data_IF_902688772379
#
_entry.id   IF_902688772379
#
_cell.length_a   1.000
_cell.length_b   1.000
_cell.length_c   1.000
_cell.angle_alpha   90.00
_cell.angle_beta   90.00
_cell.angle_gamma   90.00
#
_symmetry.space_group_name_H-M   'P 1'
#
loop_
_entity.id
_entity.type
_entity.pdbx_description
1 polymer ?
#
# COMPACT_ATOMS: atom_id res chain seq x y z
N UNK A 1 -2.43 47.44 -12.11
CA UNK A 1 -1.70 48.06 -13.10
C UNK A 1 0.04 47.85 -12.01
N UNK A 2 -0.25 48.65 -11.35
CA UNK A 2 1.03 48.59 -10.09
C UNK A 2 1.69 47.34 -9.63
N UNK A 3 0.49 46.88 -8.45
CA UNK A 3 0.51 45.47 -8.21
C UNK A 3 0.39 44.39 -9.46
N UNK A 4 -0.11 44.50 -10.84
CA UNK A 4 0.21 43.45 -11.65
C UNK A 4 1.42 43.63 -12.00
N UNK A 5 2.33 44.52 -12.24
CA UNK A 5 3.91 44.54 -12.63
C UNK A 5 4.61 44.10 -11.27
N UNK A 6 4.20 44.94 -10.22
CA UNK A 6 4.77 43.64 -8.94
C UNK A 6 5.40 42.37 -8.66
N UNK A 7 4.06 41.87 -9.28
CA UNK A 7 3.66 40.63 -8.88
C UNK A 7 4.22 39.46 -10.36
N UNK A 8 4.48 39.87 -11.71
CA UNK A 8 4.97 39.59 -12.75
C UNK A 8 6.58 39.47 -12.55
N UNK A 9 7.33 41.04 -12.14
CA UNK A 9 8.87 40.62 -11.66
C UNK A 9 9.06 39.87 -10.64
N UNK A 10 8.22 39.67 -9.82
CA UNK A 10 8.44 38.56 -8.45
C UNK A 10 8.49 37.16 -9.29
N UNK A 11 7.45 36.96 -10.21
CA UNK A 11 7.47 35.51 -10.82
C UNK A 11 8.97 35.54 -11.77
N UNK A 12 8.97 36.24 -12.45
CA UNK A 12 10.38 36.70 -13.24
C UNK A 12 11.72 35.89 -12.27
N UNK A 13 11.57 37.04 -11.05
CA UNK A 13 13.00 36.58 -10.37
C UNK A 13 12.78 34.98 -9.63
N UNK A 14 11.58 34.28 -9.17
CA UNK A 14 12.12 32.70 -9.07
C UNK A 14 12.01 32.14 -9.96
N UNK A 15 11.88 32.63 -11.65
CA UNK A 15 12.32 31.54 -12.56
C UNK A 15 13.50 31.76 -12.76
N UNK A 16 14.32 32.70 -12.90
CA UNK A 16 15.94 33.20 -12.63
C UNK A 16 16.51 32.38 -11.93
N UNK A 17 16.07 32.38 -10.29
CA UNK A 17 16.51 32.08 -8.89
C UNK A 17 16.46 30.18 -9.51
N UNK A 18 15.26 29.51 -9.99
CA UNK A 18 15.44 28.20 -10.34
C UNK A 18 16.23 27.07 -11.30
N UNK A 19 16.20 28.91 -12.61
CA UNK A 19 16.94 28.34 -13.61
C UNK A 19 18.74 28.37 -12.78
N UNK A 20 19.31 29.08 -12.46
CA UNK A 20 20.66 29.49 -11.70
C UNK A 20 20.75 28.37 -10.94
N UNK A 21 19.98 27.85 -9.57
CA UNK A 21 20.08 26.97 -8.83
C UNK A 21 20.22 25.89 -10.04
N UNK A 22 19.65 25.27 -10.90
CA UNK A 22 19.57 24.20 -11.58
C UNK A 22 20.97 23.85 -12.95
N UNK A 23 20.99 25.38 -13.09
CA UNK A 23 22.46 25.07 -13.39
C UNK A 23 23.75 25.21 -12.74
N UNK A 24 23.64 25.28 -11.75
CA UNK A 24 24.36 24.99 -10.56
C UNK A 24 24.73 23.75 -10.57
N UNK A 25 23.58 22.83 -10.27
CA UNK A 25 23.39 21.77 -9.61
C UNK A 25 23.65 20.85 -11.02
N UNK A 26 23.73 20.68 -12.11
CA UNK A 26 24.03 20.76 -13.17
C UNK A 26 25.57 20.51 -13.66
N UNK A 27 25.91 21.53 -12.94
CA UNK A 27 27.65 22.19 -12.90
C UNK A 27 27.47 22.67 -14.42
N UNK A 28 26.37 23.40 -14.91
CA UNK A 28 26.12 23.41 -16.52
C UNK A 28 26.93 24.69 -16.84
N UNK A 29 27.79 24.69 -18.19
CA UNK A 29 28.07 26.43 -18.57
C UNK A 29 26.95 26.73 -19.73
N UNK A 30 27.02 27.66 -19.78
CA UNK A 30 26.37 29.00 -20.71
C UNK A 30 26.16 28.32 -21.71
N UNK A 31 27.26 27.78 -22.77
CA UNK A 31 27.12 27.01 -24.28
C UNK A 31 26.53 26.07 -24.32
N UNK A 32 26.55 25.26 -23.30
CA UNK A 32 26.02 23.43 -23.01
C UNK A 32 24.33 24.03 -22.98
N UNK A 33 23.99 25.15 -22.19
CA UNK A 33 22.51 25.28 -22.40
C UNK A 33 22.26 25.75 -23.27
N UNK A 34 23.03 26.64 -24.12
CA UNK A 34 22.65 27.03 -25.65
C UNK A 34 22.86 25.56 -26.62
N UNK A 35 23.80 25.01 -26.17
CA UNK A 35 23.59 23.98 -27.40
C UNK A 35 22.05 22.92 -27.46
N UNK A 36 21.68 22.86 -25.70
CA UNK A 36 20.55 21.78 -25.76
C UNK A 36 19.24 22.96 -26.36
N UNK A 37 18.85 24.27 -25.98
CA UNK A 37 18.31 24.72 -26.52
C UNK A 37 18.21 24.70 -28.34
N UNK A 38 18.74 24.87 -28.66
CA UNK A 38 19.66 24.57 -30.13
C UNK A 38 18.68 23.09 -30.92
N UNK A 39 19.60 22.03 -29.86
CA UNK A 39 18.94 20.41 -30.36
C UNK A 39 17.64 20.39 -29.63
N UNK A 40 16.93 20.82 -29.26
CA UNK A 40 15.43 21.43 -29.30
C UNK A 40 14.43 22.48 -29.73
N UNK A 41 15.59 22.92 -30.89
CA UNK A 41 14.62 24.35 -31.85
C UNK A 41 14.62 25.21 -31.50
N UNK A 42 15.05 25.65 -30.51
CA UNK A 42 15.11 27.27 -29.91
C UNK A 42 15.77 27.77 -30.48
N UNK A 43 15.84 29.46 -30.49
CA UNK A 43 16.75 29.87 -30.69
C UNK A 43 16.90 31.37 -29.31
N UNK A 44 17.74 31.17 -29.15
CA UNK A 44 18.08 32.00 -27.95
C UNK A 44 19.73 32.80 -28.28
N UNK A 45 20.19 33.92 -27.74
CA UNK A 45 21.09 33.93 -28.26
C UNK A 45 22.69 34.20 -27.22
N UNK A 46 23.55 34.46 -27.71
CA UNK A 46 24.66 33.92 -25.89
C UNK A 46 24.54 35.38 -25.15
N UNK A 47 24.95 36.71 -26.19
CA UNK A 47 24.19 37.76 -25.69
C UNK A 47 22.60 38.28 -24.65
N UNK A 48 21.88 37.50 -25.42
CA UNK A 48 20.95 37.60 -24.45
C UNK A 48 20.87 36.71 -22.96
N UNK A 49 20.98 35.29 -23.30
CA UNK A 49 21.33 34.61 -21.98
C UNK A 49 22.05 35.35 -21.54
N UNK A 50 23.74 35.43 -21.49
CA UNK A 50 24.67 36.08 -20.72
C UNK A 50 23.50 37.72 -20.23
N UNK A 51 22.72 38.22 -20.84
CA UNK A 51 22.65 39.65 -20.25
C UNK A 51 21.25 39.42 -18.99
N UNK A 52 20.44 38.05 -19.37
CA UNK A 52 19.28 37.57 -18.35
C UNK A 52 20.06 37.23 -17.09
N UNK A 53 21.27 36.32 -17.07
CA UNK A 53 21.89 35.62 -16.29
C UNK A 53 22.58 36.54 -14.71
N UNK A 54 23.01 37.86 -15.85
CA UNK A 54 23.36 39.18 -14.98
C UNK A 54 22.98 40.05 -14.75
N UNK A 55 20.88 39.64 -14.70
CA UNK A 55 19.93 40.38 -14.52
C UNK A 55 20.14 41.68 -15.48
N UNK A 56 20.72 42.06 -15.96
CA UNK A 56 20.71 43.43 -16.94
C UNK A 56 19.36 43.78 -17.90
N UNK A 57 19.00 42.42 -18.14
CA UNK A 57 17.75 42.69 -18.86
C UNK A 57 16.94 41.70 -18.22
N UNK A 58 15.31 42.37 -18.44
CA UNK A 58 14.31 41.37 -17.81
C UNK A 58 14.16 40.17 -18.73
N UNK A 59 13.63 38.72 -18.26
CA UNK A 59 13.51 37.81 -19.24
C UNK A 59 12.01 37.88 -19.83
N UNK A 60 11.69 37.33 -21.39
CA UNK A 60 11.07 37.40 -22.01
C UNK A 60 10.53 36.09 -21.73
N UNK A 61 9.30 35.95 -21.88
CA UNK A 61 8.36 34.57 -22.08
C UNK A 61 8.99 33.51 -22.91
N UNK A 62 9.51 33.93 -24.19
CA UNK A 62 9.74 33.02 -24.98
C UNK A 62 11.64 32.54 -24.95
N UNK A 63 12.10 33.45 -23.92
CA UNK A 63 13.65 32.65 -23.39
C UNK A 63 13.33 32.29 -22.45
N UNK A 64 12.18 32.74 -21.41
CA UNK A 64 11.97 31.49 -20.68
C UNK A 64 11.31 29.91 -20.45
N UNK A 65 10.77 30.19 -21.72
CA UNK A 65 10.31 28.97 -21.80
C UNK A 65 11.35 27.91 -22.17
N UNK A 66 11.44 28.53 -23.47
CA UNK A 66 12.83 27.86 -23.99
C UNK A 66 14.09 27.28 -23.06
N UNK A 67 14.60 28.37 -21.85
CA UNK A 67 15.49 27.73 -20.91
C UNK A 67 15.03 26.87 -20.13
N UNK A 68 13.61 27.13 -19.84
CA UNK A 68 12.95 25.67 -18.79
C UNK A 68 12.79 24.70 -19.31
N UNK A 69 12.54 24.22 -20.75
CA UNK A 69 12.20 23.27 -21.13
C UNK A 69 13.74 22.70 -21.63
N UNK A 70 14.81 23.38 -22.18
CA UNK A 70 15.94 22.72 -22.06
C UNK A 70 16.57 22.00 -20.60
N UNK A 71 16.44 22.54 -19.13
CA UNK A 71 17.05 22.28 -17.92
C UNK A 71 16.13 21.68 -17.70
N UNK A 72 14.68 21.27 -18.29
CA UNK A 72 13.51 20.11 -17.86
C UNK A 72 12.72 20.89 -16.85
N UNK A 73 12.33 22.04 -16.56
CA UNK A 73 12.09 22.73 -15.30
C UNK A 73 10.40 23.04 -15.93
N UNK A 74 9.74 23.05 -14.93
CA UNK A 74 8.15 22.76 -15.39
C UNK A 74 7.80 23.91 -15.11
N UNK A 75 7.60 25.01 -15.93
CA UNK A 75 7.29 26.65 -15.60
C UNK A 75 6.18 26.80 -15.20
N UNK A 76 4.95 25.58 -14.79
CA UNK A 76 4.19 26.04 -14.13
C UNK A 76 4.47 25.63 -13.10
N UNK A 77 4.76 24.47 -11.86
CA UNK A 77 5.49 25.09 -10.87
C UNK A 77 5.97 26.18 -10.16
N UNK A 78 6.94 26.85 -11.06
CA UNK A 78 6.92 28.05 -10.60
C UNK A 78 5.89 29.83 -10.61
N UNK A 79 4.78 29.30 -11.64
CA UNK A 79 4.13 30.53 -11.78
C UNK A 79 3.08 30.19 -10.93
N UNK A 80 2.89 28.87 -10.91
CA UNK A 80 1.45 28.53 -10.00
C UNK A 80 1.97 27.48 -8.92
N UNK A 81 2.54 28.31 -7.63
CA UNK A 81 3.11 26.79 -6.91
C UNK A 81 1.72 26.31 -6.08
N UNK A 82 1.11 27.21 -5.87
CA UNK A 82 -0.37 26.71 -4.85
C UNK A 82 -1.06 25.51 -6.05
N UNK A 83 -1.05 25.30 -7.40
CA UNK A 83 -1.36 24.30 -8.34
C UNK A 83 -1.07 23.09 -8.55
N UNK A 84 0.60 22.78 -8.20
CA UNK A 84 1.19 21.27 -8.44
C UNK A 84 0.42 20.60 -7.38
N UNK A 85 -0.21 19.74 -8.14
CA UNK A 85 -0.63 18.82 -6.95
C UNK A 85 1.02 18.02 -6.73
N UNK A 86 1.79 18.58 -6.05
CA UNK A 86 2.73 17.35 -5.60
C UNK A 86 2.45 16.36 -5.03
N UNK A 87 2.34 14.96 -5.36
CA UNK A 87 2.40 13.86 -5.17
C UNK A 87 3.13 13.73 -3.77
N UNK A 88 2.56 13.87 -2.41
CA UNK A 88 3.44 14.37 -1.19
C UNK A 88 3.86 12.54 -0.36
N UNK A 89 3.99 11.70 -1.28
CA UNK A 89 4.46 10.44 -0.68
C UNK A 89 6.03 10.61 -1.51
N UNK A 90 6.92 11.42 -0.56
CA UNK A 90 8.26 11.44 -0.28
C UNK A 90 9.04 9.74 -0.02
N UNK A 91 9.05 8.71 -1.25
CA UNK A 91 9.42 7.56 -1.34
C UNK A 91 11.08 7.98 -2.07
N UNK A 92 12.32 8.00 -1.15
CA UNK A 92 13.68 7.87 -1.96
C UNK A 92 13.76 6.97 -2.53
N UNK A 93 14.29 7.00 -4.07
CA UNK A 93 14.58 6.11 -4.95
C UNK A 93 15.84 4.83 -3.85
N UNK A 94 16.78 5.81 -3.77
CA UNK A 94 17.88 5.47 -2.80
C UNK A 94 17.39 4.09 -1.93
N UNK A 95 16.46 4.26 -1.39
CA UNK A 95 15.68 3.22 -0.29
C UNK A 95 14.52 2.35 -0.72
N UNK A 96 13.90 2.66 -1.37
CA UNK A 96 12.46 2.47 -2.02
C UNK A 96 12.65 2.02 -3.50
N UNK A 97 12.48 0.84 -3.69
CA UNK A 97 12.29 0.58 -5.32
C UNK A 97 10.77 0.91 -5.71
N UNK A 98 11.04 1.59 -6.62
CA UNK A 98 9.42 2.63 -7.34
C UNK A 98 9.47 1.71 -8.67
N UNK A 99 10.65 2.20 -9.19
CA UNK A 99 10.57 1.65 -10.74
C UNK A 99 9.92 0.38 -11.28
N UNK A 100 9.13 0.17 -12.34
CA UNK A 100 8.59 -1.12 -12.30
C UNK A 100 9.00 -1.96 -13.39
N UNK A 101 10.45 -1.38 -13.70
CA UNK A 101 11.13 -2.64 -14.60
C UNK A 101 12.53 -3.21 -13.41
N UNK A 102 12.41 -2.87 -12.44
CA UNK A 102 13.46 -3.47 -11.29
C UNK A 102 13.11 -4.63 -10.85
N UNK A 103 14.07 -5.88 -10.93
CA UNK A 103 13.81 -6.93 -10.65
C UNK A 103 13.05 -7.40 -9.09
N UNK A 104 12.84 -6.69 -8.49
CA UNK A 104 12.35 -6.13 -7.07
C UNK A 104 10.78 -6.04 -7.40
N UNK A 105 10.31 -5.58 -8.34
CA UNK A 105 8.98 -5.20 -8.87
C UNK A 105 7.96 -6.01 -10.60
N UNK A 106 9.41 -6.02 -11.05
CA UNK A 106 8.81 -6.51 -11.97
C UNK A 106 7.95 -7.85 -12.21
N UNK A 107 8.02 -8.84 -11.79
CA UNK A 107 7.22 -10.36 -11.46
C UNK A 107 6.31 -9.85 -10.15
N UNK A 108 6.30 -8.81 -9.75
CA UNK A 108 4.64 -8.25 -9.26
C UNK A 108 3.47 -7.76 -10.05
N UNK A 109 3.92 -7.61 -11.12
CA UNK A 109 3.00 -6.76 -12.40
C UNK A 109 1.89 -7.87 -12.60
N UNK A 110 0.72 -7.52 -12.91
CA UNK A 110 -0.43 -8.08 -13.40
C UNK A 110 -1.47 -7.89 -12.29
N UNK A 111 -2.31 -8.64 -12.49
CA UNK A 111 -3.90 -9.02 -11.98
C UNK A 111 -3.40 -9.97 -11.04
N UNK A 112 -4.15 -9.73 -10.09
CA UNK A 112 -4.47 -10.64 -8.72
C UNK A 112 -5.92 -10.56 -8.52
N UNK A 113 -6.54 -11.87 -8.03
CA UNK A 113 -7.78 -12.39 -7.28
C UNK A 113 -7.40 -11.59 -6.08
N UNK A 114 -8.17 -11.77 -5.03
CA UNK A 114 -7.87 -10.98 -3.90
C UNK A 114 -8.98 -11.88 -2.75
N UNK A 115 -8.77 -12.24 -1.58
CA UNK A 115 -9.65 -12.96 -0.64
C UNK A 115 -9.48 -11.97 0.58
N UNK A 116 -10.38 -11.75 1.33
CA UNK A 116 -10.71 -11.27 2.67
C UNK A 116 -11.83 -11.47 3.82
N UNK A 117 -12.28 -11.17 5.08
CA UNK A 117 -13.17 -10.91 5.65
C UNK A 117 -13.51 -9.60 5.73
N UNK A 118 -14.68 -9.71 5.91
CA UNK A 118 -15.22 -8.14 6.17
C UNK A 118 -14.87 -7.87 7.49
N UNK A 119 -14.72 -6.66 7.94
CA UNK A 119 -13.89 -5.62 8.56
C UNK A 119 -15.54 -5.02 9.71
N UNK A 120 -16.47 -6.09 9.26
CA UNK A 120 -17.64 -5.44 10.25
C UNK A 120 -17.79 -7.07 11.43
N UNK A 121 -17.94 -7.00 12.74
CA UNK A 121 -17.66 -7.98 13.39
C UNK A 121 -19.31 -8.43 13.73
N UNK A 122 -20.58 -8.16 12.47
CA UNK A 122 -21.57 -8.85 12.72
C UNK A 122 -21.42 -9.87 11.69
N UNK A 123 -20.79 -10.16 10.69
CA UNK A 123 -21.02 -10.46 9.59
C UNK A 123 -19.52 -11.10 9.44
N UNK A 124 -19.75 -12.01 9.03
CA UNK A 124 -18.43 -13.43 8.67
C UNK A 124 -18.47 -13.44 6.98
N UNK A 125 -18.16 -12.60 6.40
CA UNK A 125 -18.82 -12.41 4.90
C UNK A 125 -17.50 -12.31 4.77
N UNK A 126 -17.09 -13.29 3.71
CA UNK A 126 -15.92 -13.37 3.04
C UNK A 126 -16.28 -12.41 1.58
N UNK A 127 -14.64 -11.68 1.07
CA UNK A 127 -15.01 -10.52 0.39
C UNK A 127 -14.08 -10.83 -0.75
N UNK A 128 -14.41 -10.71 -2.19
CA UNK A 128 -13.24 -10.83 -3.23
C UNK A 128 -13.34 -9.71 -3.95
N UNK A 129 -11.77 -9.20 -4.52
CA UNK A 129 -11.78 -8.26 -4.83
C UNK A 129 -10.68 -8.36 -6.13
N UNK A 130 -10.30 -7.32 -6.91
CA UNK A 130 -8.81 -7.87 -7.69
C UNK A 130 -8.31 -6.51 -7.78
N UNK A 131 -6.80 -6.97 -7.79
CA UNK A 131 -5.32 -6.20 -7.65
C UNK A 131 -4.83 -6.45 -8.47
N UNK A 132 -4.60 -4.60 -9.47
CA UNK A 132 -4.13 -4.83 -10.84
C UNK A 132 -2.99 -4.06 -10.37
N UNK A 133 -1.67 -4.67 -10.72
CA UNK A 133 0.01 -3.84 -10.71
C UNK A 133 0.07 -3.30 -12.01
N UNK A 134 0.81 -2.35 -12.49
CA UNK A 134 0.91 -1.81 -13.60
C UNK A 134 2.20 -1.02 -13.87
N UNK A 135 2.97 -1.53 -14.66
CA UNK A 135 3.59 0.13 -14.78
C UNK A 135 3.32 1.35 -15.31
N UNK A 136 3.40 2.40 -14.93
CA UNK A 136 3.05 3.35 -15.24
C UNK A 136 4.43 4.49 -15.62
N UNK A 137 4.12 5.66 -16.26
CA UNK A 137 4.71 6.48 -16.52
C UNK A 137 4.86 8.07 -16.41
N UNK A 138 5.27 8.92 -15.36
CA UNK A 138 4.68 10.60 -15.18
C UNK A 138 5.96 11.02 -15.15
N UNK A 139 5.96 12.43 -16.08
CA UNK A 139 7.24 13.33 -16.08
C UNK A 139 8.57 12.24 -16.20
N UNK A 140 8.91 11.74 -17.16
CA UNK A 140 10.07 10.76 -16.77
C UNK A 140 10.14 10.04 -16.08
N UNK A 141 9.74 9.61 -15.01
CA UNK A 141 9.92 8.46 -14.02
C UNK A 141 8.94 7.20 -13.82
N UNK A 142 8.92 6.12 -14.28
CA UNK A 142 8.51 4.77 -14.48
C UNK A 142 8.03 4.68 -12.92
N UNK A 143 6.56 4.27 -12.58
CA UNK A 143 6.62 3.73 -11.21
C UNK A 143 5.47 2.62 -11.46
N UNK A 144 5.36 1.67 -10.40
CA UNK A 144 4.10 0.83 -10.15
C UNK A 144 2.98 1.13 -9.62
N UNK A 145 2.27 1.49 -10.34
CA UNK A 145 0.63 1.89 -10.52
C UNK A 145 -0.12 0.65 -9.82
N UNK A 146 -0.94 0.96 -8.57
CA UNK A 146 -1.67 0.01 -8.05
C UNK A 146 -3.46 0.40 -8.34
N UNK A 147 -4.42 -0.43 -8.81
CA UNK A 147 -5.67 -0.34 -8.59
C UNK A 147 -6.39 -1.69 -8.12
N UNK A 148 -7.29 -1.18 -6.94
CA UNK A 148 -8.07 -2.36 -6.30
C UNK A 148 -9.43 -2.17 -6.49
N UNK A 149 -10.48 -3.12 -7.08
CA UNK A 149 -11.63 -3.22 -7.09
C UNK A 149 -12.05 -4.25 -6.27
N UNK A 150 -13.10 -4.07 -5.54
CA UNK A 150 -13.73 -4.49 -4.52
C UNK A 150 -15.33 -5.02 -4.82
N UNK A 151 -15.64 -6.11 -5.09
CA UNK A 151 -17.21 -6.16 -5.55
C UNK A 151 -18.12 -6.30 -3.91
N UNK A 152 -19.26 -5.11 -4.51
CA UNK A 152 -19.41 -5.33 -2.95
C UNK A 152 -20.99 -6.09 -2.51
N UNK A 153 -21.54 -6.99 -3.76
CA UNK A 153 -22.60 -7.54 -4.43
C UNK A 153 -24.14 -6.44 -4.06
N UNK A 154 -23.95 -5.25 -4.29
CA UNK A 154 -24.86 -4.26 -4.57
C UNK A 154 -24.90 -3.90 -5.52
N UNK A 155 -25.64 -3.51 -5.90
CA UNK A 155 -26.56 -2.71 -7.11
C UNK A 155 -26.89 -1.51 -7.31
N UNK A 156 -26.75 -0.59 -8.08
CA UNK A 156 -27.36 0.93 -7.81
C UNK A 156 -28.90 0.98 -8.20
N UNK A 157 -29.26 1.97 -8.54
CA UNK A 157 -30.96 2.55 -8.63
C UNK A 157 -31.24 2.01 -10.10
N UNK A 158 -30.18 1.82 -10.69
CA UNK A 158 -30.61 1.25 -12.45
C UNK A 158 -30.06 -0.60 -12.27
N UNK A 159 -29.92 -1.06 -11.07
CA UNK A 159 -29.29 -2.45 -11.19
C UNK A 159 -27.81 -2.78 -11.77
N UNK A 160 -27.38 -1.96 -11.88
CA UNK A 160 -25.42 -2.40 -11.75
C UNK A 160 -24.77 -2.50 -11.13
N UNK A 161 -24.31 -3.36 -11.06
CA UNK A 161 -23.31 -4.14 -9.99
C UNK A 161 -22.60 -2.56 -8.86
N UNK A 162 -22.22 -2.32 -7.71
CA UNK A 162 -21.88 -1.28 -7.62
C UNK A 162 -20.22 -1.84 -7.06
N UNK A 163 -18.99 -1.39 -7.76
CA UNK A 163 -17.55 -1.46 -7.16
C UNK A 163 -17.02 -0.43 -6.53
N UNK A 164 -16.58 -0.65 -5.26
CA UNK A 164 -15.71 0.12 -5.15
C UNK A 164 -14.61 0.15 -5.35
N UNK A 165 -13.38 1.42 -6.14
CA UNK A 165 -12.57 1.36 -6.46
C UNK A 165 -11.70 2.06 -5.81
N UNK A 166 -10.22 1.68 -5.60
CA UNK A 166 -8.56 2.46 -4.82
C UNK A 166 -8.09 2.28 -6.01
N UNK A 167 -7.19 3.48 -5.73
CA UNK A 167 -6.04 3.76 -6.66
C UNK A 167 -4.83 4.10 -5.91
N UNK A 168 -4.07 3.69 -6.33
CA UNK A 168 -2.76 3.87 -5.77
C UNK A 168 -0.90 3.85 -5.94
N UNK A 169 -0.15 3.21 -5.12
CA UNK A 169 1.20 2.65 -5.75
C UNK A 169 1.32 1.53 -5.12
N UNK A 170 2.53 0.83 -5.26
CA UNK A 170 3.14 -0.36 -5.33
C UNK A 170 4.92 -0.16 -4.92
N UNK A 171 5.63 -0.43 -4.15
CA UNK A 171 7.01 -0.25 -3.99
C UNK A 171 7.56 -1.26 -3.16
N UNK A 172 8.71 -1.55 -3.34
CA UNK A 172 9.04 -2.25 -2.26
C UNK A 172 10.53 -1.94 -1.83
N UNK A 173 10.45 -2.05 -0.54
CA UNK A 173 11.65 -1.68 0.65
C UNK A 173 12.80 -3.45 0.57
N UNK A 174 13.71 -3.62 -0.15
CA UNK A 174 14.55 -4.74 -0.58
C UNK A 174 15.19 -4.89 0.70
N UNK A 175 15.85 -3.57 1.85
CA UNK A 175 16.73 -3.49 2.84
C UNK A 175 15.59 -4.47 3.72
N UNK A 176 14.31 -4.01 4.06
CA UNK A 176 13.37 -4.67 4.97
C UNK A 176 12.77 -5.87 4.66
N UNK A 177 12.92 -6.21 3.24
CA UNK A 177 12.11 -7.58 2.73
C UNK A 177 10.60 -7.34 2.76
N UNK A 178 10.17 -6.23 2.46
CA UNK A 178 8.86 -5.83 2.39
C UNK A 178 8.23 -5.10 1.37
N UNK A 179 7.24 -5.11 0.97
CA UNK A 179 6.18 -4.58 -0.20
C UNK A 179 5.16 -4.01 0.24
N UNK A 180 5.16 -3.11 -0.05
CA UNK A 180 3.92 -1.61 0.27
C UNK A 180 2.89 -1.29 -1.06
N UNK A 181 1.92 -1.66 -0.51
CA UNK A 181 0.80 -1.43 -1.40
C UNK A 181 0.02 -0.38 -0.87
N UNK A 182 -0.15 1.28 -1.16
CA UNK A 182 -0.94 1.94 -0.53
C UNK A 182 -2.15 2.38 -1.81
N UNK A 183 -3.23 2.85 -1.42
CA UNK A 183 -4.41 2.36 -1.85
C UNK A 183 -5.33 3.69 -1.09
N UNK A 184 -6.00 4.62 -2.23
CA UNK A 184 -7.07 5.33 -1.68
C UNK A 184 -8.54 5.89 -2.85
N UNK A 185 -9.42 5.54 -1.76
CA UNK A 185 -10.44 5.97 -2.60
C UNK A 185 -10.98 6.94 -2.13
N UNK A 186 -10.53 7.83 -3.49
CA UNK A 186 -10.99 9.51 -3.17
C UNK A 186 -12.44 9.45 -3.23
N UNK A 187 -13.39 9.05 -3.16
CA UNK A 187 -14.54 9.23 -3.39
C UNK A 187 -15.37 9.23 -1.80
N UNK A 188 -14.81 8.05 -1.02
CA UNK A 188 -14.64 7.59 -0.07
C UNK A 188 -13.92 8.81 1.24
N UNK A 189 -13.11 8.87 0.66
CA UNK A 189 -11.93 9.80 2.17
C UNK A 189 -11.56 8.24 2.79
N UNK A 190 -11.26 7.33 1.87
CA UNK A 190 -10.34 6.02 2.43
C UNK A 190 -8.98 5.61 2.44
N UNK A 191 -8.25 5.49 2.98
CA UNK A 191 -7.01 4.76 2.72
C UNK A 191 -6.94 3.22 3.14
N UNK A 192 -6.27 2.78 2.20
CA UNK A 192 -5.70 1.92 2.84
C UNK A 192 -4.52 1.50 2.59
N UNK A 193 -3.43 0.30 3.39
CA UNK A 193 -2.45 0.25 3.63
C UNK A 193 -2.38 -1.47 3.36
N UNK A 194 -1.77 -2.05 2.68
CA UNK A 194 -1.33 -3.46 2.52
C UNK A 194 -0.03 -3.83 2.91
N UNK A 195 0.54 -4.63 3.49
CA UNK A 195 1.94 -4.80 3.61
C UNK A 195 2.19 -6.10 2.99
N UNK A 196 3.53 -6.75 2.58
CA UNK A 196 3.39 -7.96 2.10
C UNK A 196 4.89 -8.36 2.41
N UNK A 197 5.06 -9.34 2.72
CA UNK A 197 6.31 -10.22 2.83
C UNK A 197 7.38 -10.30 1.50
N UNK A 198 8.21 -9.20 1.21
CA UNK A 198 8.90 -9.50 -0.17
C UNK A 198 10.25 -10.41 0.11
N UNK A 199 10.24 -10.97 -1.24
CA UNK A 199 11.56 -11.77 -1.84
C UNK A 199 11.54 -11.27 -2.82
N UNK A 200 12.69 -10.83 -3.94
CA UNK A 200 13.15 -10.77 -5.15
C UNK A 200 12.61 -12.16 -5.73
N UNK A 201 12.44 -12.04 -6.71
CA UNK A 201 11.86 -13.10 -7.71
C UNK A 201 12.69 -13.14 -8.87
N UNK A 202 14.15 -13.69 -9.51
CA UNK A 202 14.88 -13.23 -10.70
C UNK A 202 13.52 -14.33 -11.98
N UNK A 203 13.33 -15.25 -11.76
CA UNK A 203 12.71 -16.40 -13.27
C UNK A 203 11.32 -16.58 -12.78
N UNK A 204 10.49 -16.02 -12.02
CA UNK A 204 9.39 -16.48 -11.73
C UNK A 204 8.34 -16.01 -11.46
N UNK A 205 7.23 -15.00 -11.80
CA UNK A 205 6.20 -14.59 -11.06
C UNK A 205 5.63 -14.41 -9.67
N UNK A 206 5.30 -13.73 -8.89
CA UNK A 206 4.83 -13.69 -7.68
C UNK A 206 3.43 -14.38 -8.11
N UNK A 207 3.05 -16.01 -7.46
CA UNK A 207 1.74 -16.26 -7.95
C UNK A 207 0.76 -16.14 -6.55
N UNK A 208 1.38 -15.83 -5.58
CA UNK A 208 0.29 -15.57 -4.23
C UNK A 208 1.10 -14.67 -2.86
N UNK A 209 0.41 -13.98 -2.51
CA UNK A 209 1.08 -13.51 -1.15
C UNK A 209 0.15 -13.45 -0.27
N UNK A 210 0.33 -13.39 1.73
CA UNK A 210 -0.21 -13.01 2.29
C UNK A 210 0.16 -11.82 2.32
N UNK A 211 -0.88 -10.92 3.15
CA UNK A 211 -0.52 -9.59 3.63
C UNK A 211 -0.96 -8.83 4.47
N UNK A 212 -1.01 -8.05 5.35
CA UNK A 212 -1.52 -7.60 6.29
C UNK A 212 -2.23 -5.89 5.65
N UNK A 213 -3.52 -5.82 6.15
CA UNK A 213 -4.29 -4.57 5.57
C UNK A 213 -4.96 -3.94 6.94
N UNK A 214 -4.05 -2.55 7.04
CA UNK A 214 -5.02 -1.50 7.61
C UNK A 214 -6.16 -0.75 6.85
N UNK A 215 -7.21 -0.69 7.28
CA UNK A 215 -7.83 0.15 6.67
C UNK A 215 -9.32 0.64 8.03
N UNK A 216 -10.42 1.11 7.22
CA UNK A 216 -11.34 1.58 8.20
C UNK A 216 -12.63 0.52 7.92
N UNK A 217 -13.11 0.06 9.10
CA UNK A 217 -13.99 -0.62 9.35
C UNK A 217 -15.31 -0.52 8.35
N UNK A 218 -16.20 -1.59 7.93
CA UNK A 218 -17.22 -1.78 7.34
C UNK A 218 -18.45 -1.70 8.92
N UNK A 219 -19.26 -0.82 8.35
CA UNK A 219 -20.86 -0.73 9.25
C UNK A 219 -21.07 1.01 9.55
N UNK A 220 -21.82 1.42 10.39
CA UNK A 220 -22.18 2.62 11.01
C UNK A 220 -21.12 3.08 11.63
N UNK A 221 -20.09 2.53 12.57
CA UNK A 221 -19.08 3.16 13.52
C UNK A 221 -18.24 2.73 12.75
N UNK A 222 -16.98 3.69 12.14
CA UNK A 222 -16.14 3.32 11.40
C UNK A 222 -15.04 3.70 12.46
N UNK A 223 -14.25 2.59 12.42
CA UNK A 223 -12.79 2.46 13.34
C UNK A 223 -11.61 1.74 12.45
N UNK A 224 -10.43 2.46 12.89
CA UNK A 224 -9.45 1.57 11.87
C UNK A 224 -9.54 0.07 12.57
N UNK A 225 -9.31 -0.55 11.96
CA UNK A 225 -8.96 -2.55 11.54
C UNK A 225 -7.66 -2.60 10.82
N UNK A 226 -7.21 -3.67 11.51
CA UNK A 226 -6.42 -4.60 10.72
C UNK A 226 -6.98 -6.13 10.28
N UNK A 227 -6.77 -6.53 9.21
CA UNK A 227 -7.18 -7.83 9.24
C UNK A 227 -6.18 -8.75 7.92
N UNK A 228 -5.94 -9.49 7.05
CA UNK A 228 -4.76 -10.76 6.96
C UNK A 228 -5.49 -10.31 5.10
N UNK A 229 -5.13 -10.08 3.88
CA UNK A 229 -5.60 -10.58 2.81
C UNK A 229 -4.34 -11.55 2.05
N UNK A 230 -5.35 -12.58 1.21
CA UNK A 230 -4.71 -13.10 0.61
C UNK A 230 -4.86 -12.64 -0.93
N UNK A 231 -3.43 -12.44 -1.51
CA UNK A 231 -3.49 -11.95 -3.22
C UNK A 231 -3.39 -13.44 -4.32
N UNK A 232 -3.51 -13.19 -5.04
CA UNK A 232 -3.23 -14.57 -5.83
C UNK A 232 -3.74 -14.47 -7.57
N UNK A 233 -2.68 -15.24 -8.19
CA UNK A 233 -2.88 -15.38 -9.79
C UNK A 233 -4.04 -16.88 -10.05
N UNK A 234 -4.74 -16.99 -10.90
CA UNK A 234 -5.30 -17.79 -11.19
C UNK A 234 -6.82 -18.25 -11.01
N UNK A 235 -7.49 -19.54 -10.86
CA UNK A 235 -8.62 -19.42 -10.22
C UNK A 235 -8.63 -20.68 -8.86
N UNK A 236 -9.60 -19.97 -8.33
CA UNK A 236 -9.80 -21.42 -7.06
C UNK A 236 -11.15 -22.15 -7.58
N UNK A 237 -10.94 -23.53 -6.99
CA UNK A 237 -11.89 -24.12 -6.91
C UNK A 237 -12.64 -23.51 -5.48
N UNK A 238 -13.66 -23.83 -5.42
CA UNK A 238 -14.59 -23.38 -3.98
C UNK A 238 -13.83 -24.08 -2.73
N UNK A 239 -13.46 -25.42 -3.18
CA UNK A 239 -12.76 -25.84 -1.73
C UNK A 239 -11.57 -25.31 -1.40
N UNK A 240 -10.72 -24.83 -2.20
CA UNK A 240 -9.71 -23.93 -1.81
C UNK A 240 -9.59 -22.76 -1.25
N UNK A 241 -11.09 -21.88 -2.08
CA UNK A 241 -11.06 -21.06 -1.78
C UNK A 241 -11.59 -20.63 0.22
N UNK A 242 -12.23 -22.24 0.45
CA UNK A 242 -12.21 -22.06 1.77
C UNK A 242 -11.48 -22.09 2.82
N UNK A 243 -10.33 -23.43 1.95
CA UNK A 243 -9.25 -23.37 2.96
C UNK A 243 -8.54 -22.18 2.99
N UNK A 244 -8.32 -21.41 1.93
CA UNK A 244 -7.92 -20.21 2.15
C UNK A 244 -8.36 -19.19 2.78
N UNK A 245 -9.69 -18.95 3.13
CA UNK A 245 -10.33 -18.13 3.89
C UNK A 245 -9.86 -18.77 5.35
N UNK A 246 -9.69 -19.96 6.21
CA UNK A 246 -8.92 -20.21 7.39
C UNK A 246 -7.95 -19.94 7.44
N UNK A 247 -6.85 -19.73 6.77
CA UNK A 247 -5.52 -19.11 6.91
C UNK A 247 -5.65 -17.37 6.91
N UNK A 248 -6.77 -16.74 6.73
CA UNK A 248 -6.85 -15.18 7.35
C UNK A 248 -7.05 -14.66 8.49
N UNK A 249 -7.09 -15.82 9.42
CA UNK A 249 -7.10 -15.64 11.10
C UNK A 249 -6.15 -15.08 11.55
N UNK A 250 -5.91 -14.09 11.92
CA UNK A 250 -5.29 -13.37 13.18
C UNK A 250 -4.78 -13.88 14.27
N UNK A 251 -3.29 -14.75 13.93
CA UNK A 251 -2.59 -15.48 14.84
C UNK A 251 -1.00 -15.32 14.92
N UNK A 252 -0.61 -15.58 15.75
CA UNK A 252 1.01 -15.29 16.04
C UNK A 252 1.67 -16.48 15.60
N UNK A 253 1.62 -17.78 15.25
CA UNK A 253 1.97 -19.19 14.84
C UNK A 253 1.76 -20.03 15.77
N UNK A 254 0.31 -19.85 16.91
CA UNK A 254 -0.18 -20.32 18.03
C UNK A 254 -1.61 -20.47 17.70
N UNK A 255 -2.32 -20.88 17.38
CA UNK A 255 -3.84 -21.65 17.32
C UNK A 255 -4.57 -22.15 18.61
N UNK A 256 -5.23 -21.43 19.31
CA UNK A 256 -5.74 -21.62 20.83
C UNK A 256 -6.90 -22.23 20.20
N UNK A 257 -7.25 -23.38 20.41
CA UNK A 257 -8.37 -24.16 20.02
C UNK A 257 -9.57 -24.81 21.89
N UNK A 258 -10.94 -24.68 21.78
CA UNK A 258 -11.32 -25.10 22.82
C UNK A 258 -11.43 -27.00 22.87
N UNK A 259 -10.99 -27.31 23.70
CA UNK A 259 -11.06 -28.53 23.84
C UNK A 259 -12.12 -29.40 23.68
N UNK A 260 -13.71 -28.92 23.60
CA UNK A 260 -14.69 -29.70 23.14
C UNK A 260 -14.92 -29.23 21.34
N UNK A 261 -14.16 -28.20 21.54
CA UNK A 261 -14.34 -27.93 19.89
C UNK A 261 -13.80 -29.02 18.68
N UNK A 262 -12.20 -29.47 19.63
CA UNK A 262 -11.82 -30.33 19.00
C UNK A 262 -11.81 -31.69 18.65
N UNK A 263 -12.69 -31.88 19.58
CA UNK A 263 -13.62 -33.12 19.66
C UNK A 263 -14.62 -33.18 18.58
N UNK A 264 -15.12 -32.19 18.31
CA UNK A 264 -16.06 -32.12 17.34
C UNK A 264 -16.07 -31.92 16.20
N UNK A 265 -14.71 -31.22 15.77
CA UNK A 265 -14.50 -31.52 14.17
C UNK A 265 -14.39 -33.34 13.62
N UNK A 266 -15.17 -32.65 12.28
CA UNK A 266 -15.39 -33.79 11.75
C UNK A 266 -14.08 -34.03 10.17
N UNK A 267 -13.57 -35.34 10.58
CA UNK A 267 -12.28 -35.62 9.44
C UNK A 267 -12.04 -36.93 9.42
N UNK A 268 -11.29 -37.36 8.48
CA UNK A 268 -10.98 -38.83 8.22
C UNK A 268 -10.45 -39.29 9.59
N UNK A 269 -11.13 -40.71 9.09
CA UNK A 269 -10.29 -41.17 10.24
C UNK A 269 -8.72 -41.32 10.89
N UNK A 270 -7.88 -41.28 9.40
CA UNK A 270 -6.43 -41.29 9.10
C UNK A 270 -5.96 -39.98 10.46
N UNK A 271 -6.52 -39.03 10.11
CA UNK A 271 -6.32 -37.51 10.49
C UNK A 271 -6.90 -37.82 12.19
N UNK A 272 -8.29 -37.77 12.34
CA UNK A 272 -8.39 -38.46 13.34
C UNK A 272 -7.46 -39.01 14.65
N UNK A 273 -6.71 -40.17 14.08
CA UNK A 273 -5.61 -40.29 14.81
C UNK A 273 -4.81 -39.56 15.95
N UNK A 274 -4.41 -38.70 14.14
CA UNK A 274 -3.25 -37.44 14.67
C UNK A 274 -3.97 -36.85 15.74
N UNK A 275 -4.90 -36.44 15.24
CA UNK A 275 -5.60 -35.16 16.38
C UNK A 275 -5.93 -35.87 17.82
N UNK A 276 -6.30 -37.01 17.98
CA UNK A 276 -6.34 -37.67 19.32
C UNK A 276 -4.68 -37.77 19.76
N UNK A 277 -4.25 -38.11 19.26
CA UNK A 277 -2.13 -38.48 19.75
C UNK A 277 -1.94 -36.70 20.02
N UNK A 278 -2.50 -35.84 19.30
CA UNK A 278 -2.15 -34.21 20.04
C UNK A 278 -2.56 -33.96 20.74
N UNK A 279 -4.16 -34.09 20.99
CA UNK A 279 -4.48 -34.25 22.10
C UNK A 279 -3.72 -34.66 23.57
N UNK A 280 -3.42 -35.58 23.46
CA UNK A 280 -2.73 -36.83 24.58
C UNK A 280 -1.76 -35.72 24.91
N UNK A 281 -1.18 -35.15 23.94
CA UNK A 281 0.46 -34.54 24.00
C UNK A 281 0.27 -33.11 24.06
N UNK A 282 -0.87 -32.58 23.96
CA UNK A 282 -0.91 -31.13 24.44
C UNK A 282 -1.27 -30.80 25.97
N UNK A 283 -0.54 -30.43 27.27
CA UNK A 283 -1.65 -30.05 28.26
C UNK A 283 -1.99 -28.70 27.74
N UNK A 284 -3.32 -28.60 28.28
CA UNK A 284 -4.05 -27.51 28.17
C UNK A 284 -3.93 -26.67 29.46
N UNK A 285 -4.03 -25.56 29.19
CA UNK A 285 -4.33 -24.26 29.89
C UNK A 285 -5.94 -23.70 30.03
N UNK A 286 -6.20 -23.62 31.35
CA UNK A 286 -7.79 -22.76 31.16
C UNK A 286 -7.50 -21.45 31.44
N UNK A 287 -8.07 -20.71 30.63
CA UNK A 287 -8.01 -18.88 30.02
C UNK A 287 -9.71 -18.42 30.58
N UNK A 288 -9.42 -17.44 30.94
CA UNK A 288 -11.13 -16.95 31.37
C UNK A 288 -11.01 -15.79 30.46
N UNK A 289 -11.98 -15.05 30.01
CA UNK A 289 -12.63 -14.12 29.33
C UNK A 289 -12.84 -13.03 29.63
N UNK A 290 -11.98 -11.83 30.22
CA UNK A 290 -12.79 -10.09 30.83
C UNK A 290 -13.01 -9.48 29.69
N UNK A 291 -13.94 -8.93 29.79
CA UNK A 291 -14.47 -8.01 29.13
C UNK A 291 -14.84 -6.54 30.18
N UNK A 292 -15.38 -5.83 30.06
CA UNK A 292 -15.58 -4.50 30.60
C UNK A 292 -17.38 -4.80 31.20
N UNK A 293 -18.02 -5.42 30.71
CA UNK A 293 -19.39 -5.75 31.12
C UNK A 293 -19.00 -6.94 32.00
N UNK A 294 -18.18 -7.75 31.95
CA UNK A 294 -17.95 -8.86 33.08
C UNK A 294 -17.97 -8.11 34.41
N UNK A 295 -17.07 -7.15 34.12
CA UNK A 295 -16.68 -6.30 34.91
C UNK A 295 -17.62 -5.27 35.81
N UNK A 296 -18.32 -4.39 35.00
CA UNK A 296 -19.32 -4.02 35.30
C UNK A 296 -20.56 -4.80 36.31
N UNK A 297 -20.47 -6.14 35.55
CA UNK A 297 -22.11 -7.05 36.47
C UNK A 297 -20.82 -7.41 37.65
N UNK A 298 -20.09 -7.70 37.90
CA UNK A 298 -19.39 -8.15 39.10
C UNK A 298 -19.02 -7.33 40.10
N UNK A 299 -19.16 -5.67 39.92
CA UNK A 299 -19.61 -4.70 40.76
C UNK A 299 -19.66 -3.79 39.87
N UNK A 300 -21.61 -3.25 39.76
CA UNK A 300 -22.24 -2.40 39.23
C UNK A 300 -21.68 -1.29 40.07
N UNK A 301 -21.14 -0.70 40.96
CA UNK A 301 -20.70 0.48 41.58
C UNK A 301 -19.30 0.59 40.69
N UNK A 302 -18.71 -0.06 40.56
CA UNK A 302 -17.33 0.74 39.87
C UNK A 302 -17.23 1.75 39.16
N UNK A 303 -16.50 2.65 39.15
CA UNK A 303 -16.56 4.13 37.89
C UNK A 303 -15.76 3.43 36.98
N UNK A 304 -15.80 4.32 35.87
CA UNK A 304 -14.95 3.83 34.60
C UNK A 304 -13.83 4.06 34.60
N UNK A 305 -13.16 4.89 35.89
CA UNK A 305 -11.57 5.13 36.11
C UNK A 305 -11.37 3.66 36.91
N UNK A 306 -12.20 3.45 37.71
CA UNK A 306 -11.71 1.79 37.93
C UNK A 306 -11.32 0.95 37.54
N UNK A 307 -12.86 0.55 36.79
CA UNK A 307 -11.98 -0.02 35.53
C UNK A 307 -11.27 -0.36 34.78
N UNK A 308 -11.34 0.80 34.27
CA UNK A 308 -9.60 1.29 33.45
C UNK A 308 -8.50 0.72 33.94
N UNK A 309 -8.22 0.84 35.67
CA UNK A 309 -7.23 1.00 36.50
C UNK A 309 -7.30 -1.05 36.74
N UNK A 310 -8.38 -1.71 36.45
CA UNK A 310 -8.53 -2.73 36.99
C UNK A 310 -8.20 -3.68 35.23
N UNK A 311 -8.62 -3.18 34.57
CA UNK A 311 -8.26 -3.62 33.27
C UNK A 311 -6.75 -3.78 32.84
N UNK A 312 -5.96 -1.96 33.19
CA UNK A 312 -4.77 -2.27 32.98
C UNK A 312 -3.80 -3.52 33.43
N UNK A 313 -4.04 -3.82 34.70
CA UNK A 313 -3.51 -4.85 35.57
C UNK A 313 -3.95 -5.86 35.24
N UNK A 314 -5.00 -6.03 34.75
CA UNK A 314 -5.53 -7.33 34.38
C UNK A 314 -4.49 -7.99 32.49
N UNK A 315 -4.53 -6.61 32.20
CA UNK A 315 -3.79 -7.10 30.73
C UNK A 315 -2.39 -7.29 30.87
N UNK A 316 -1.51 -6.93 32.06
CA UNK A 316 -0.10 -6.95 32.10
C UNK A 316 -0.02 -8.77 32.42
N UNK A 317 -1.36 -9.44 33.01
CA UNK A 317 -1.55 -10.64 33.17
C UNK A 317 -2.06 -11.85 32.16
N UNK A 318 -2.18 -10.85 31.01
CA UNK A 318 -2.83 -11.59 29.63
C UNK A 318 -1.76 -11.85 28.35
N UNK A 319 -1.98 -13.00 28.41
CA UNK A 319 -0.78 -13.79 27.20
C UNK A 319 -1.15 -13.51 25.80
N UNK A 320 -1.77 -12.10 25.56
CA UNK A 320 -2.12 -11.92 24.74
C UNK A 320 -0.85 -11.00 24.13
N UNK A 321 -0.34 -10.91 22.41
CA UNK A 321 1.12 -10.56 22.61
C UNK A 321 0.62 -8.85 21.56
N UNK A 322 1.65 -8.14 22.04
CA UNK A 322 1.50 -6.94 21.31
C UNK A 322 1.51 -6.63 19.66
N UNK A 323 1.91 -7.75 18.96
CA UNK A 323 2.72 -8.07 17.79
C UNK A 323 1.96 -8.90 16.62
N UNK A 324 1.64 -8.73 15.46
CA UNK A 324 0.97 -9.82 14.80
C UNK A 324 2.24 -9.64 13.78
N UNK A 325 2.67 -10.75 13.40
CA UNK A 325 4.04 -11.44 12.47
C UNK A 325 3.33 -12.31 11.02
N UNK A 326 3.61 -11.34 10.04
CA UNK A 326 3.52 -12.28 9.03
C UNK A 326 5.29 -13.25 8.49
N UNK A 327 4.74 -14.48 8.53
CA UNK A 327 6.25 -15.52 8.04
C UNK A 327 6.29 -16.08 6.85
N UNK A 328 7.34 -16.65 6.64
CA UNK A 328 7.01 -17.33 5.31
C UNK A 328 6.93 -18.83 5.34
N UNK A 329 6.08 -19.25 6.29
CA UNK A 329 5.46 -20.64 6.17
C UNK A 329 4.16 -20.47 5.94
N UNK A 330 3.43 -19.18 6.05
CA UNK A 330 2.19 -19.08 6.03
C UNK A 330 1.95 -19.16 4.17
N UNK A 331 2.96 -17.91 3.38
CA UNK A 331 3.07 -17.75 2.30
C UNK A 331 3.46 -19.26 1.69
N UNK A 332 3.92 -20.22 1.89
CA UNK A 332 4.48 -21.18 1.69
C UNK A 332 3.05 -22.02 1.60
N UNK A 333 2.68 -22.42 2.84
CA UNK A 333 0.83 -23.27 3.34
C UNK A 333 0.10 -22.27 2.16
N UNK A 334 -0.05 -21.18 1.97
CA UNK A 334 -1.02 -20.52 0.75
C UNK A 334 -1.02 -21.14 -0.55
N UNK A 335 0.55 -20.99 -1.23
CA UNK A 335 1.21 -21.07 -2.49
C UNK A 335 1.05 -22.72 -2.67
N UNK A 336 1.52 -23.59 -1.44
CA UNK A 336 0.90 -25.11 -1.74
C UNK A 336 -1.14 -25.44 -1.60
N UNK A 337 -1.64 -24.84 -1.06
CA UNK A 337 -3.26 -24.93 -1.22
C UNK A 337 -3.74 -24.55 -2.45
N UNK A 338 -3.30 -23.45 -3.37
CA UNK A 338 -3.34 -23.12 -4.48
C UNK A 338 -2.76 -24.13 -5.82
N UNK A 339 -1.22 -24.56 -5.21
CA UNK A 339 -0.79 -25.40 -6.42
C UNK A 339 -0.79 -27.22 -6.77
N UNK A 340 -1.66 -27.16 -5.55
CA UNK A 340 -2.03 -29.08 -5.39
C UNK A 340 -2.97 -29.15 -6.66
N UNK A 341 -3.76 -28.80 -7.08
CA UNK A 341 -4.51 -28.73 -8.38
C UNK A 341 -4.04 -28.07 -9.58
N UNK A 342 -3.01 -27.50 -9.65
CA UNK A 342 -2.45 -27.02 -10.88
C UNK A 342 -0.98 -27.82 -11.62
N UNK A 343 -1.16 -28.89 -11.29
CA UNK A 343 -0.10 -30.17 -11.64
C UNK A 343 1.28 -29.52 -11.76
N UNK A 344 1.65 -28.51 -10.75
CA UNK A 344 2.91 -27.53 -10.49
C UNK A 344 3.84 -27.95 -9.44
N UNK A 345 4.48 -29.36 -9.47
CA UNK A 345 5.30 -29.37 -8.03
C UNK A 345 6.16 -28.39 -8.14
N UNK A 346 6.53 -28.60 -6.87
CA UNK A 346 8.30 -27.65 -7.16
C UNK A 346 8.96 -28.39 -7.67
N UNK A 347 9.75 -27.45 -8.77
CA UNK A 347 11.37 -27.78 -8.88
C UNK A 347 12.03 -26.13 -8.90
#
# INVERSE_FOLDING_TARGET
>A
MENEKKQKEQIIQRILAVIEQKMAEKRMKQKALLDICAEKGYVVSQSELSRILSHKIAMGLYPALAICDALDIDINQIVHPDRVKRETTFLPQSTFVTDPNRPEIENYLGSYHTLFYATDYREDKLLRGRLELSAKKKESQAYCSAFFSLDTEDTDMYGQPIEKRYQGRFFVSPQMGIAYCFLANNKLGEICSLEFRHRTFFYKRVECRLGLVLTTSTGEKKTPAAHKIIVYRGKLQSSQEQQLAHMLKLDNGEMHIEAEALKKINVPEETRKLLNSLSDMLRGTTYYTVNAASLKNANRKLSNVQISALFSILRDCSEDEYTLHLDAMEDEMIFDLISRDSGKSLQ
#
